data_IF_481169886269
#
_entry.id   IF_481169886269
#
_cell.length_a   1.000
_cell.length_b   1.000
_cell.length_c   1.000
_cell.angle_alpha   90.00
_cell.angle_beta   90.00
_cell.angle_gamma   90.00
#
_symmetry.space_group_name_H-M   'P 1'
#
loop_
_entity.id
_entity.type
_entity.pdbx_description
1 polymer ?
#
# COMPACT_ATOMS: atom_id res chain seq x y z
N UNK A 1 -22.04 -26.99 16.07
CA UNK A 1 -20.75 -26.44 16.57
C UNK A 1 -20.83 -25.07 15.50
N UNK A 2 -21.13 -23.94 15.85
CA UNK A 2 -20.81 -22.93 14.75
C UNK A 2 -19.16 -22.25 14.18
N UNK A 3 -18.81 -22.47 13.26
CA UNK A 3 -17.66 -22.21 13.26
C UNK A 3 -17.55 -20.72 12.79
N UNK A 4 -16.92 -20.06 14.18
CA UNK A 4 -16.75 -18.28 14.31
C UNK A 4 -15.71 -18.21 13.34
N UNK A 5 -16.11 -17.73 11.72
CA UNK A 5 -14.94 -16.99 11.17
C UNK A 5 -15.21 -15.69 11.45
N UNK A 6 -13.74 -15.48 12.10
CA UNK A 6 -13.35 -14.43 12.61
C UNK A 6 -13.47 -13.13 11.56
N UNK A 7 -14.17 -12.26 11.90
CA UNK A 7 -14.40 -10.55 11.10
C UNK A 7 -14.75 -10.83 9.61
N UNK A 8 -15.02 -12.09 8.87
CA UNK A 8 -15.19 -12.30 7.62
C UNK A 8 -16.32 -11.26 7.57
N UNK A 9 -17.90 -10.67 8.18
CA UNK A 9 -18.85 -10.56 8.06
C UNK A 9 -19.22 -9.24 9.14
N UNK A 10 -20.44 -9.03 9.41
CA UNK A 10 -21.06 -7.90 10.57
C UNK A 10 -21.60 -8.89 11.19
N UNK A 11 -22.20 -9.73 10.87
CA UNK A 11 -22.81 -10.50 11.01
C UNK A 11 -22.28 -12.03 11.85
N UNK A 12 -21.46 -12.16 11.17
CA UNK A 12 -20.54 -13.53 11.74
C UNK A 12 -19.82 -12.74 13.24
N UNK A 13 -18.91 -11.03 13.26
CA UNK A 13 -18.63 -11.01 13.98
C UNK A 13 -19.75 -10.52 15.47
N UNK A 14 -20.63 -10.23 15.19
CA UNK A 14 -22.24 -10.29 15.75
C UNK A 14 -22.72 -11.51 16.75
N UNK A 15 -22.65 -12.59 15.57
CA UNK A 15 -22.79 -13.80 16.18
C UNK A 15 -21.89 -14.74 17.07
N UNK A 16 -20.24 -14.06 16.84
CA UNK A 16 -19.62 -14.60 17.42
C UNK A 16 -19.04 -13.42 19.12
N UNK A 17 -19.39 -12.60 19.33
CA UNK A 17 -19.22 -10.97 20.54
C UNK A 17 -18.17 -10.38 20.22
N UNK A 18 -17.65 -10.96 19.30
CA UNK A 18 -16.32 -9.95 18.90
C UNK A 18 -16.26 -8.55 18.01
N UNK A 19 -17.45 -8.19 18.38
CA UNK A 19 -17.78 -7.23 16.88
C UNK A 19 -16.55 -5.85 16.99
N UNK A 20 -16.59 -5.12 18.58
CA UNK A 20 -15.60 -4.26 19.15
C UNK A 20 -14.36 -4.58 18.38
N UNK A 21 -13.95 -6.04 18.64
CA UNK A 21 -12.38 -6.23 17.78
C UNK A 21 -12.19 -6.55 16.75
N UNK A 22 -14.14 -6.79 15.96
CA UNK A 22 -13.79 -6.97 14.22
C UNK A 22 -13.72 -4.98 13.99
N UNK A 23 -14.30 -4.14 14.69
CA UNK A 23 -14.19 -2.76 14.08
C UNK A 23 -12.95 -1.94 14.86
N UNK A 24 -12.13 -2.57 15.62
CA UNK A 24 -11.18 -2.12 15.91
C UNK A 24 -9.85 -2.46 14.40
N UNK A 25 -10.02 -3.70 14.36
CA UNK A 25 -9.38 -4.33 13.22
C UNK A 25 -9.54 -3.85 11.83
N UNK A 26 -10.83 -3.50 11.20
CA UNK A 26 -11.33 -3.24 10.21
C UNK A 26 -10.69 -1.56 10.01
N UNK A 27 -10.62 -0.83 10.99
CA UNK A 27 -10.03 0.83 10.84
C UNK A 27 -8.77 0.38 10.58
N UNK A 28 -7.76 -0.60 11.14
CA UNK A 28 -6.46 -0.80 10.61
C UNK A 28 -6.52 -1.37 9.30
N UNK A 29 -7.27 -2.50 9.05
CA UNK A 29 -7.24 -2.73 7.44
C UNK A 29 -7.57 -1.72 6.20
N UNK A 30 -8.13 -0.53 6.74
CA UNK A 30 -8.74 0.74 6.05
C UNK A 30 -7.19 1.57 5.55
N UNK A 31 -6.07 1.52 6.27
CA UNK A 31 -5.09 2.55 6.01
C UNK A 31 -4.52 1.74 4.85
N UNK A 32 -4.33 3.01 3.36
CA UNK A 32 -3.61 2.78 2.42
C UNK A 32 -1.98 2.18 2.92
N UNK A 33 -1.53 1.26 2.21
CA UNK A 33 -0.17 0.64 2.11
C UNK A 33 0.53 1.88 1.26
N UNK A 34 1.43 2.72 2.18
CA UNK A 34 2.45 3.68 1.37
C UNK A 34 3.65 3.15 0.87
N UNK A 35 3.73 3.61 -0.39
CA UNK A 35 5.17 2.58 -1.47
C UNK A 35 6.10 3.97 -1.91
N UNK A 36 6.82 4.15 -1.41
CA UNK A 36 7.99 5.07 -1.47
C UNK A 36 8.83 4.30 -2.65
N UNK A 37 9.03 4.76 -3.68
CA UNK A 37 9.99 4.68 -5.33
C UNK A 37 11.30 5.87 -4.97
N UNK A 38 12.28 5.81 -4.83
CA UNK A 38 12.97 6.81 -5.31
C UNK A 38 14.00 6.55 -6.38
N UNK A 39 13.81 6.93 -7.22
CA UNK A 39 14.21 6.82 -8.68
C UNK A 39 15.11 7.40 -9.37
N UNK A 40 15.83 7.66 -10.23
CA UNK A 40 16.47 8.37 -11.07
C UNK A 40 15.70 8.63 -12.61
N UNK A 41 15.39 9.99 -12.99
CA UNK A 41 14.58 9.76 -14.12
C UNK A 41 14.85 9.29 -15.40
N UNK A 42 16.77 9.83 -15.15
CA UNK A 42 17.33 8.89 -16.80
C UNK A 42 17.72 7.71 -16.72
N UNK A 43 17.30 6.77 -15.72
CA UNK A 43 17.85 5.93 -15.49
C UNK A 43 16.94 4.35 -16.20
N UNK A 44 17.07 3.66 -17.00
CA UNK A 44 16.52 2.72 -18.12
C UNK A 44 15.80 1.72 -16.96
N UNK A 45 16.49 1.54 -16.41
CA UNK A 45 15.66 0.47 -15.34
C UNK A 45 14.76 0.87 -14.72
N UNK A 46 14.39 2.08 -14.03
CA UNK A 46 13.70 2.40 -13.24
C UNK A 46 12.19 2.65 -13.83
N UNK A 47 12.96 3.47 -15.50
CA UNK A 47 11.49 3.84 -16.06
C UNK A 47 10.85 2.76 -16.92
N UNK A 48 11.53 1.47 -17.31
CA UNK A 48 11.12 0.27 -17.20
C UNK A 48 10.53 -0.41 -16.15
N UNK A 49 10.56 -0.11 -14.85
CA UNK A 49 9.53 -0.72 -13.87
C UNK A 49 8.97 0.30 -13.43
N UNK A 50 8.54 1.52 -13.89
CA UNK A 50 7.81 2.32 -13.31
C UNK A 50 6.19 2.14 -14.61
N UNK A 51 6.76 1.87 -16.20
CA UNK A 51 5.74 1.67 -16.89
C UNK A 51 5.26 0.64 -16.60
N UNK A 52 6.47 -0.67 -16.63
CA UNK A 52 5.79 -2.01 -16.59
C UNK A 52 5.10 -2.53 -15.59
N UNK A 53 5.55 -2.35 -14.30
CA UNK A 53 5.67 -3.27 -13.01
C UNK A 53 4.78 -2.15 -12.33
N UNK A 54 5.35 -0.84 -12.04
CA UNK A 54 4.48 -0.11 -10.96
C UNK A 54 3.81 0.53 -11.58
N UNK A 55 3.07 0.69 -12.76
CA UNK A 55 1.72 0.94 -13.12
C UNK A 55 0.85 0.21 -13.28
N UNK A 56 0.91 -1.31 -13.83
CA UNK A 56 -0.25 -1.93 -13.66
C UNK A 56 -0.70 -2.26 -12.24
N UNK A 57 0.18 -2.44 -11.00
CA UNK A 57 0.35 -2.72 -9.82
C UNK A 57 -0.90 -1.33 -9.41
N UNK A 58 0.17 0.03 -9.84
CA UNK A 58 -1.06 1.11 -9.23
C UNK A 58 -2.53 0.99 -9.62
N UNK A 59 -2.98 0.59 -11.08
CA UNK A 59 -4.02 0.92 -11.93
C UNK A 59 -4.88 -0.33 -10.38
N UNK A 60 -4.46 -1.42 -10.56
CA UNK A 60 -5.68 -2.14 -10.04
C UNK A 60 -5.64 -2.09 -8.84
N UNK A 61 -4.41 -1.32 -7.76
CA UNK A 61 -4.77 -1.04 -6.62
C UNK A 61 -4.64 0.18 -5.91
N UNK A 62 -4.74 1.29 -6.48
CA UNK A 62 -4.98 2.79 -6.38
C UNK A 62 -5.93 3.39 -5.17
N UNK A 63 -6.88 2.32 -5.22
CA UNK A 63 -7.99 2.78 -3.91
C UNK A 63 -7.24 2.76 -2.28
N UNK A 64 -5.86 1.65 -2.37
CA UNK A 64 -6.06 0.98 -1.51
C UNK A 64 -3.99 1.67 -1.23
N UNK A 65 -3.62 2.49 -1.70
CA UNK A 65 -2.07 2.82 -2.15
C UNK A 65 -1.56 4.19 -1.88
N UNK A 66 -1.28 4.73 -1.19
CA UNK A 66 -0.44 6.14 -1.31
C UNK A 66 0.89 5.76 -1.59
N UNK A 67 1.09 6.18 -3.06
CA UNK A 67 2.89 6.56 -4.17
C UNK A 67 3.36 7.60 -3.95
N UNK A 68 4.61 7.75 -3.60
CA UNK A 68 5.08 8.55 -3.36
C UNK A 68 7.03 8.39 -4.19
N UNK A 69 6.73 9.57 -5.61
CA UNK A 69 7.58 9.26 -6.21
C UNK A 69 8.71 10.27 -5.82
N UNK A 70 9.83 10.18 -5.64
CA UNK A 70 11.04 10.79 -5.76
C UNK A 70 12.21 10.73 -6.25
N UNK A 71 12.39 12.03 -7.28
CA UNK A 71 13.66 11.91 -7.92
C UNK A 71 14.80 12.25 -7.94
N UNK A 72 15.93 11.10 -7.06
CA UNK A 72 16.69 11.72 -6.70
C UNK A 72 17.77 10.46 -6.70
N UNK A 73 17.59 9.52 -6.58
CA UNK A 73 18.50 8.21 -7.00
C UNK A 73 19.41 7.89 -6.53
N UNK A 74 20.64 7.81 -7.57
CA UNK A 74 22.15 8.07 -7.59
C UNK A 74 22.68 9.59 -7.29
N UNK A 75 21.73 10.33 -7.33
CA UNK A 75 21.79 11.50 -7.45
C UNK A 75 23.01 12.49 -6.14
N UNK A 76 24.28 12.93 -6.97
CA UNK A 76 24.88 13.90 -5.74
C UNK A 76 25.11 15.17 -6.03
N UNK A 77 24.75 15.84 -4.46
CA UNK A 77 25.20 17.53 -4.22
C UNK A 77 26.45 17.75 -4.48
N UNK A 78 26.33 18.74 -5.60
CA UNK A 78 27.65 19.06 -5.56
C UNK A 78 27.61 20.21 -4.61
N UNK A 79 28.84 20.08 -4.11
CA UNK A 79 29.06 21.06 -3.01
C UNK A 79 29.89 22.23 -3.98
N UNK A 80 29.42 23.11 -4.04
CA UNK A 80 30.13 24.62 -4.45
C UNK A 80 30.95 25.40 -3.18
N UNK A 81 32.39 25.25 -2.93
CA UNK A 81 33.11 25.69 -2.37
C UNK A 81 33.76 27.20 -2.51
#
# INVERSE_FOLDING_TARGET
>A
MTLCFRCDSPQSAQQCGVQRQCDALRMHRRKPIKITLIYEALCPYCQKFISNQLGSIYQQFKDHLELELIPWGNSRILRVS
#
